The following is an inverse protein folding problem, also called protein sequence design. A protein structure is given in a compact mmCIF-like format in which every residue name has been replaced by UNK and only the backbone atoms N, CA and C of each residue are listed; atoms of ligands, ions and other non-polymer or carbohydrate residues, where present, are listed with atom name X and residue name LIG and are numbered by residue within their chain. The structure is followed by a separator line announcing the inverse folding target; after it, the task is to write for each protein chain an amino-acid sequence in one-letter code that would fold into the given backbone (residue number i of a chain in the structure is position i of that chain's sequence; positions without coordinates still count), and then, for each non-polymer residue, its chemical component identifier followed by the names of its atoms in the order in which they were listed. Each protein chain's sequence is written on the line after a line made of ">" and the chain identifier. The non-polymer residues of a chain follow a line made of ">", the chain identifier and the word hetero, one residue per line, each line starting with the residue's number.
data_IF_873654551390
#
_entry.id   IF_873654551390
#
_cell.length_a   1.000
_cell.length_b   1.000
_cell.length_c   1.000
_cell.angle_alpha   90.00
_cell.angle_beta   90.00
_cell.angle_gamma   90.00
#
_symmetry.space_group_name_H-M   'P 1'
#
loop_
_entity.id
_entity.type
_entity.pdbx_description
1 polymer ?
#
# COMPACT_ATOMS: atom_id res chain seq x y z
N UNK A 1 -41.56 4.35 53.48
CA UNK A 1 -41.26 3.61 52.09
C UNK A 1 -39.88 4.35 51.78
N UNK A 2 -38.73 3.76 51.42
CA UNK A 2 -37.30 4.04 51.43
C UNK A 2 -37.59 4.16 49.91
N UNK A 3 -36.53 5.16 49.05
CA UNK A 3 -35.96 5.26 47.59
C UNK A 3 -34.83 6.31 48.22
N UNK A 4 -33.84 5.94 48.80
CA UNK A 4 -32.89 6.62 48.69
C UNK A 4 -31.70 6.49 47.32
N UNK A 5 -31.68 7.07 46.45
CA UNK A 5 -31.20 6.60 45.25
C UNK A 5 -29.30 6.83 45.49
N UNK A 6 -28.76 6.23 45.80
CA UNK A 6 -27.54 6.39 46.22
C UNK A 6 -26.89 6.26 44.82
N UNK A 7 -26.87 7.50 44.26
CA UNK A 7 -25.54 7.40 42.53
C UNK A 7 -24.05 7.03 43.30
N UNK A 8 -23.63 5.84 42.57
CA UNK A 8 -22.56 5.46 43.30
C UNK A 8 -21.53 6.12 41.45
N UNK A 9 -21.25 7.31 41.67
CA UNK A 9 -20.06 7.51 40.94
C UNK A 9 -19.03 7.28 41.09
N UNK A 10 -18.63 6.11 40.82
CA UNK A 10 -17.11 5.17 40.22
C UNK A 10 -16.53 6.44 39.62
N UNK A 11 -15.56 7.31 40.66
CA UNK A 11 -14.43 7.67 40.11
C UNK A 11 -13.78 6.78 39.41
N UNK A 12 -13.48 6.56 38.05
CA UNK A 12 -13.09 5.67 37.50
C UNK A 12 -11.44 6.26 37.80
N UNK A 13 -10.03 5.60 37.99
CA UNK A 13 -9.25 5.80 38.06
C UNK A 13 -8.65 6.58 36.31
N UNK A 14 -8.79 7.74 35.69
CA UNK A 14 -8.81 7.83 34.53
C UNK A 14 -7.43 7.17 34.24
N UNK A 15 -7.41 6.37 32.97
CA UNK A 15 -6.37 5.27 32.62
C UNK A 15 -5.05 6.57 31.60
N UNK A 16 -4.02 6.87 31.90
CA UNK A 16 -3.29 7.26 31.39
C UNK A 16 -3.66 7.79 29.63
N UNK A 17 -4.63 6.71 29.24
CA UNK A 17 -5.01 6.92 27.60
C UNK A 17 -6.00 7.30 27.23
N UNK A 18 -6.80 8.02 28.35
CA UNK A 18 -8.14 8.36 28.47
C UNK A 18 -7.55 9.99 28.37
N UNK A 19 -6.53 10.16 29.30
CA UNK A 19 -5.68 11.42 29.32
C UNK A 19 -5.15 12.52 28.12
N UNK A 20 -4.18 11.20 27.84
CA UNK A 20 -3.67 11.55 26.45
C UNK A 20 -4.67 11.70 25.33
N UNK A 21 -5.70 10.74 25.26
CA UNK A 21 -7.09 11.24 24.00
C UNK A 21 -7.15 12.64 24.20
N UNK A 22 -8.18 12.65 25.37
CA UNK A 22 -8.60 13.67 25.95
C UNK A 22 -7.53 15.11 24.88
N UNK A 23 -5.81 15.18 26.16
CA UNK A 23 -4.83 16.00 24.95
C UNK A 23 -5.22 16.19 23.58
N UNK A 24 -4.97 14.72 22.96
CA UNK A 24 -5.16 15.22 21.55
C UNK A 24 -6.59 15.85 20.35
N UNK A 25 -7.61 15.44 21.56
CA UNK A 25 -8.80 16.33 20.92
C UNK A 25 -8.49 17.94 21.20
N UNK A 26 -7.78 18.06 22.44
CA UNK A 26 -7.89 19.54 22.43
C UNK A 26 -6.75 20.06 21.66
N UNK A 27 -5.25 19.09 21.06
CA UNK A 27 -4.80 19.61 20.71
C UNK A 27 -5.37 19.97 18.66
N UNK A 28 -6.41 18.92 18.28
CA UNK A 28 -7.23 18.76 17.24
C UNK A 28 -7.70 20.27 17.18
N UNK A 29 -8.11 20.86 17.93
CA UNK A 29 -9.45 21.82 18.21
C UNK A 29 -8.53 22.68 18.27
N UNK A 30 -6.74 23.08 18.48
CA UNK A 30 -5.81 24.19 18.44
C UNK A 30 -5.43 24.39 16.95
N UNK A 31 -6.09 23.66 16.64
CA UNK A 31 -4.63 23.27 15.33
C UNK A 31 -5.89 23.90 14.31
N UNK A 32 -7.14 23.93 14.37
CA UNK A 32 -8.35 24.00 13.62
C UNK A 32 -8.37 25.65 13.88
N UNK A 33 -8.12 26.04 14.90
CA UNK A 33 -8.14 27.41 15.31
C UNK A 33 -6.57 28.37 14.58
N UNK A 34 -5.89 27.57 14.52
CA UNK A 34 -4.47 28.02 14.05
C UNK A 34 -4.91 28.13 12.27
N UNK A 35 -5.36 27.41 11.79
CA UNK A 35 -5.69 27.36 9.93
C UNK A 35 -6.36 28.69 10.28
N UNK A 36 -7.61 29.56 11.26
CA UNK A 36 -8.20 30.16 10.69
C UNK A 36 -7.52 30.93 10.45
N UNK A 37 -6.69 31.29 11.82
CA UNK A 37 -5.48 32.54 11.63
C UNK A 37 -4.44 32.64 10.98
N UNK A 38 -4.16 31.27 10.19
CA UNK A 38 -2.91 31.37 8.92
C UNK A 38 -3.81 32.15 7.85
N UNK A 39 -5.09 31.51 7.47
CA UNK A 39 -5.67 31.96 6.76
C UNK A 39 -5.85 33.09 6.63
N UNK A 40 -5.77 34.30 7.95
CA UNK A 40 -5.98 35.62 8.07
C UNK A 40 -4.60 36.24 7.84
N UNK A 41 -3.81 35.21 7.37
CA UNK A 41 -1.95 36.18 7.48
C UNK A 41 -1.55 35.60 8.66
N UNK A 42 -1.43 35.64 9.35
CA UNK A 42 -0.61 35.48 10.77
C UNK A 42 0.11 34.47 11.00
N UNK A 43 1.40 34.35 10.71
CA UNK A 43 2.28 33.40 11.25
C UNK A 43 2.29 32.49 12.32
N UNK A 44 1.83 31.76 11.72
CA UNK A 44 1.75 30.31 12.82
C UNK A 44 2.47 29.29 12.82
N UNK A 45 3.32 29.02 12.00
CA UNK A 45 3.77 28.38 11.58
C UNK A 45 4.89 27.64 12.73
N UNK A 46 5.56 28.00 13.58
CA UNK A 46 6.23 27.56 14.49
C UNK A 46 5.50 27.02 16.25
N UNK A 47 4.21 27.51 16.55
CA UNK A 47 3.14 26.99 17.40
C UNK A 47 1.97 25.62 16.28
N UNK A 48 2.10 25.85 15.07
CA UNK A 48 1.84 24.51 14.58
C UNK A 48 2.63 23.49 14.53
N UNK A 49 3.82 24.01 14.36
CA UNK A 49 4.76 22.58 14.08
C UNK A 49 5.19 22.19 15.74
N UNK A 50 5.07 22.87 16.23
CA UNK A 50 4.99 22.27 18.07
C UNK A 50 3.62 21.63 18.56
N UNK A 51 2.70 21.61 18.01
CA UNK A 51 1.51 21.01 18.50
C UNK A 51 0.82 19.57 17.80
N UNK A 52 1.74 19.53 16.50
CA UNK A 52 1.69 18.54 15.57
C UNK A 52 3.01 17.53 16.58
N UNK A 53 3.94 17.87 16.24
CA UNK A 53 5.00 17.12 17.19
C UNK A 53 4.55 16.77 18.53
N UNK A 54 3.63 17.48 19.04
CA UNK A 54 3.41 16.62 20.66
C UNK A 54 1.62 15.45 20.33
N UNK A 55 1.23 15.89 19.14
CA UNK A 55 -0.11 15.43 18.50
C UNK A 55 0.54 13.92 18.12
N UNK A 56 1.81 13.58 18.10
CA UNK A 56 2.79 12.72 17.04
C UNK A 56 2.91 12.17 18.41
N UNK A 57 3.53 12.27 19.12
CA UNK A 57 4.14 12.17 20.93
C UNK A 57 2.93 10.96 21.26
N UNK A 58 1.64 11.84 21.29
CA UNK A 58 0.49 11.25 22.49
C UNK A 58 -0.07 9.87 21.30
N UNK A 59 -0.16 10.12 20.17
CA UNK A 59 -0.59 9.16 19.24
C UNK A 59 0.51 7.64 19.77
N UNK A 60 1.72 7.83 19.35
CA UNK A 60 2.97 6.81 20.00
C UNK A 60 2.49 6.47 21.22
N UNK A 61 2.21 7.23 22.75
CA UNK A 61 2.24 6.73 23.81
C UNK A 61 0.71 6.14 24.01
N UNK A 62 0.07 6.75 23.38
CA UNK A 62 -2.04 5.63 22.90
C UNK A 62 -1.20 4.80 22.52
N UNK A 63 -0.72 4.36 21.56
CA UNK A 63 -0.34 3.27 20.54
C UNK A 63 0.39 1.76 21.68
N UNK A 64 1.31 2.66 22.21
CA UNK A 64 1.77 1.88 22.99
C UNK A 64 1.43 1.25 24.45
N UNK A 65 0.50 2.04 24.61
CA UNK A 65 -0.21 1.53 25.97
C UNK A 65 -1.54 0.70 25.51
N UNK A 66 -1.97 0.58 24.17
CA UNK A 66 -3.45 -0.04 23.82
C UNK A 66 -2.39 -1.12 22.99
N UNK A 67 -1.05 -1.19 22.66
CA UNK A 67 -0.44 -2.50 22.05
C UNK A 67 0.30 -3.07 23.50
N UNK A 68 0.26 -2.33 24.56
CA UNK A 68 0.17 -3.52 26.12
C UNK A 68 -1.06 -3.82 26.67
N UNK A 69 -2.06 -3.04 26.50
CA UNK A 69 -3.67 -3.77 26.63
C UNK A 69 -3.96 -4.41 25.90
N UNK A 70 -3.98 -4.55 24.73
CA UNK A 70 -4.73 -5.46 23.57
C UNK A 70 -4.70 -6.91 24.74
N UNK A 71 -5.30 -7.38 24.56
CA UNK A 71 -6.17 -8.73 24.75
C UNK A 71 -5.94 -9.48 23.59
N UNK A 72 -5.16 -10.62 23.74
CA UNK A 72 -4.87 -11.15 22.33
C UNK A 72 -6.54 -10.82 21.35
N UNK A 73 -6.19 -10.38 20.37
CA UNK A 73 -7.51 -10.57 19.21
C UNK A 73 -7.94 -11.74 19.00
N UNK A 74 -9.03 -12.03 19.41
CA UNK A 74 -9.96 -13.23 19.91
C UNK A 74 -9.56 -14.07 17.94
N UNK A 75 -9.27 -15.34 17.93
CA UNK A 75 -8.33 -15.77 16.93
C UNK A 75 -9.70 -16.21 16.04
N UNK A 76 -9.19 -15.84 15.18
CA UNK A 76 -10.42 -15.34 13.99
C UNK A 76 -11.20 -16.80 14.26
N UNK A 77 -12.33 -16.60 13.84
CA UNK A 77 -12.74 -18.35 13.46
C UNK A 77 -12.34 -18.80 11.97
N UNK A 78 -12.23 -20.52 12.47
CA UNK A 78 -11.42 -21.01 11.17
C UNK A 78 -12.05 -20.82 9.67
N UNK A 79 -12.85 -20.62 9.42
CA UNK A 79 -13.61 -20.31 8.41
C UNK A 79 -13.36 -18.87 7.80
N UNK A 80 -12.92 -17.65 8.60
CA UNK A 80 -12.47 -16.50 7.92
C UNK A 80 -11.29 -16.69 7.84
N UNK A 81 -10.43 -17.63 8.11
CA UNK A 81 -8.89 -17.65 8.29
C UNK A 81 -8.59 -18.42 6.94
N UNK A 82 -9.49 -19.28 6.05
CA UNK A 82 -9.54 -19.91 5.11
C UNK A 82 -9.68 -19.13 3.76
N UNK A 83 -11.20 -18.26 4.10
CA UNK A 83 -11.68 -17.51 3.25
C UNK A 83 -10.25 -15.83 3.34
N UNK A 84 -9.38 -15.99 4.21
CA UNK A 84 -8.43 -15.05 3.83
C UNK A 84 -7.52 -15.68 3.33
N UNK A 85 -6.91 -17.09 3.33
CA UNK A 85 -5.98 -17.76 2.79
C UNK A 85 -6.67 -17.97 1.05
N UNK A 86 -8.01 -17.95 1.07
CA UNK A 86 -8.75 -18.31 -0.58
C UNK A 86 -7.87 -16.92 -1.31
N UNK A 87 -8.75 -15.71 -0.37
CA UNK A 87 -8.27 -14.39 -1.41
C UNK A 87 -6.93 -14.06 -1.76
N UNK A 88 -5.99 -14.99 -0.55
CA UNK A 88 -4.31 -14.34 -0.53
C UNK A 88 -4.26 -15.33 -2.22
N UNK A 89 -4.38 -16.17 -2.68
CA UNK A 89 -4.34 -17.34 -3.83
C UNK A 89 -5.12 -16.51 -4.68
N UNK A 90 -5.67 -16.03 -4.78
CA UNK A 90 -6.34 -15.55 -6.01
C UNK A 90 -5.15 -14.36 -6.13
N UNK A 91 -5.26 -13.51 -5.18
CA UNK A 91 -3.99 -12.36 -5.13
C UNK A 91 -2.73 -13.13 -6.17
N UNK A 92 -2.41 -14.32 -5.16
CA UNK A 92 -1.04 -14.86 -5.78
C UNK A 92 -1.04 -14.83 -7.28
N UNK A 93 -2.74 -15.73 -7.74
CA UNK A 93 -2.91 -15.48 -9.30
C UNK A 93 -2.66 -14.57 -10.27
N UNK A 94 -3.20 -13.18 -9.53
CA UNK A 94 -3.06 -12.02 -10.32
C UNK A 94 -1.71 -11.90 -10.18
N UNK A 95 -0.65 -12.15 -9.34
CA UNK A 95 0.44 -11.91 -9.13
C UNK A 95 1.57 -12.43 -10.36
N UNK A 96 1.06 -13.31 -10.58
CA UNK A 96 1.52 -14.47 -11.26
C UNK A 96 1.67 -13.67 -12.75
N UNK A 97 0.20 -13.65 -12.91
CA UNK A 97 -0.10 -12.94 -14.53
C UNK A 97 0.51 -12.16 -14.91
N UNK A 98 1.13 -10.85 -13.45
CA UNK A 98 1.44 -9.46 -13.92
C UNK A 98 3.11 -9.46 -14.42
N UNK A 99 3.73 -11.05 -13.65
CA UNK A 99 4.52 -11.23 -13.94
C UNK A 99 5.17 -11.79 -15.42
N UNK A 100 4.10 -12.52 -15.65
CA UNK A 100 4.43 -13.30 -17.24
C UNK A 100 4.01 -12.00 -18.01
N UNK A 101 2.83 -11.07 -17.67
CA UNK A 101 3.02 -10.10 -18.55
C UNK A 101 4.59 -9.04 -19.06
N UNK A 102 5.25 -9.15 -17.49
CA UNK A 102 6.50 -8.15 -18.12
C UNK A 102 7.61 -9.28 -18.24
N UNK A 103 7.23 -10.71 -18.19
CA UNK A 103 8.20 -11.32 -18.93
C UNK A 103 8.29 -11.33 -20.39
N UNK A 104 6.66 -11.32 -21.21
CA UNK A 104 6.71 -11.02 -22.58
C UNK A 104 6.83 -9.83 -23.11
N UNK A 105 6.86 -8.54 -22.28
CA UNK A 105 7.24 -7.43 -22.58
C UNK A 105 9.01 -7.33 -22.51
N UNK A 106 9.57 -7.81 -21.46
CA UNK A 106 10.64 -7.90 -21.36
C UNK A 106 11.31 -8.73 -23.10
N UNK A 107 10.98 -10.19 -23.32
CA UNK A 107 11.23 -10.62 -24.49
C UNK A 107 11.23 -9.96 -25.40
N UNK A 108 9.94 -9.23 -26.01
CA UNK A 108 9.87 -8.21 -27.04
C UNK A 108 11.19 -7.65 -27.28
N UNK A 109 10.70 -6.69 -25.99
CA UNK A 109 12.18 -5.53 -26.26
C UNK A 109 13.60 -6.03 -26.34
N UNK A 110 13.89 -6.91 -25.64
CA UNK A 110 15.24 -7.68 -26.45
C UNK A 110 15.31 -8.50 -27.49
N UNK A 111 13.77 -8.69 -28.14
CA UNK A 111 14.01 -9.34 -30.08
C UNK A 111 14.27 -8.30 -30.60
N UNK A 112 13.76 -6.66 -29.90
CA UNK A 112 13.84 -5.40 -30.20
C UNK A 112 15.55 -5.00 -30.83
N UNK A 113 15.94 -5.21 -29.29
CA UNK A 113 17.35 -5.00 -29.36
C UNK A 113 18.14 -5.53 -30.12
N UNK A 114 18.27 -6.93 -30.21
CA UNK A 114 18.38 -8.07 -31.06
C UNK A 114 18.57 -7.90 -32.61
N UNK A 115 17.74 -7.64 -33.71
CA UNK A 115 17.60 -6.85 -34.69
C UNK A 115 18.30 -6.09 -34.76
N UNK A 116 19.41 -6.05 -35.36
CA UNK A 116 19.88 -4.89 -36.57
C UNK A 116 19.09 -4.35 -37.10
N UNK A 117 18.08 -2.93 -37.16
CA UNK A 117 17.37 -2.37 -38.29
C UNK A 117 17.61 -2.67 -39.64
N UNK A 118 16.52 -3.53 -40.27
CA UNK A 118 16.91 -3.54 -41.71
C UNK A 118 17.33 -2.39 -42.38
N UNK A 119 18.31 -2.23 -42.47
CA UNK A 119 18.69 -0.72 -43.32
C UNK A 119 17.64 -0.26 -44.49
N UNK A 120 17.56 1.21 -44.70
CA UNK A 120 17.38 1.48 -45.76
C UNK A 120 16.73 0.28 -47.25
N UNK A 121 17.45 -0.21 -47.40
CA UNK A 121 17.42 -1.37 -48.45
C UNK A 121 16.23 -2.33 -48.74
N UNK A 122 15.54 -2.36 -47.61
CA UNK A 122 13.98 -3.50 -47.61
C UNK A 122 12.77 -2.47 -48.04
N UNK A 123 12.66 -1.45 -47.78
CA UNK A 123 11.58 -0.16 -48.07
C UNK A 123 10.83 0.04 -49.52
N UNK A 124 11.60 -0.80 -50.28
CA UNK A 124 11.66 -0.59 -51.76
C UNK A 124 10.93 -1.61 -52.71
N UNK A 125 10.08 -3.00 -51.93
CA UNK A 125 9.64 -3.88 -52.14
C UNK A 125 8.30 -3.98 -52.13
N UNK A 126 7.49 -3.18 -51.29
CA UNK A 126 6.11 -3.88 -51.39
C UNK A 126 5.02 -2.22 -52.09
N UNK A 127 5.03 -1.50 -52.80
CA UNK A 127 4.21 -0.51 -53.78
C UNK A 127 3.37 -1.65 -54.74
N UNK A 128 3.44 -2.72 -54.45
CA UNK A 128 1.89 -2.99 -55.42
C UNK A 128 1.06 -4.35 -54.55
N UNK A 129 0.22 -3.59 -53.78
CA UNK A 129 -1.31 -3.70 -53.88
C UNK A 129 -1.88 -3.10 -52.69
N UNK A 130 -2.72 -2.48 -52.93
CA UNK A 130 -3.26 -1.15 -51.72
C UNK A 130 -3.86 -2.01 -50.38
N UNK A 131 -3.71 -1.65 -48.98
CA UNK A 131 -4.92 -1.35 -48.16
C UNK A 131 -3.74 -0.52 -46.90
N UNK A 132 -4.21 0.66 -47.17
CA UNK A 132 -3.48 2.00 -45.77
C UNK A 132 -3.55 1.11 -44.77
N UNK A 133 -3.18 0.86 -43.73
CA UNK A 133 -2.95 1.07 -42.65
C UNK A 133 -1.38 2.38 -42.17
N UNK A 134 -1.86 3.42 -42.28
CA UNK A 134 -1.41 4.06 -41.77
C UNK A 134 -0.98 4.41 -39.60
N UNK A 135 0.16 2.99 -39.70
CA UNK A 135 0.69 2.75 -38.35
C UNK A 135 2.04 3.71 -38.11
N UNK A 136 1.86 4.94 -38.22
CA UNK A 136 2.93 5.81 -37.86
C UNK A 136 3.86 5.03 -37.03
N UNK A 137 5.27 5.13 -37.91
CA UNK A 137 6.17 4.36 -36.89
C UNK A 137 6.18 5.23 -35.88
N UNK A 138 6.19 4.59 -34.66
CA UNK A 138 6.65 5.15 -33.26
C UNK A 138 8.42 5.66 -33.21
N UNK A 139 8.24 7.29 -33.31
CA UNK A 139 9.89 7.84 -33.56
C UNK A 139 10.98 6.81 -32.53
N UNK A 140 11.50 6.43 -32.82
CA UNK A 140 12.89 5.86 -32.27
C UNK A 140 12.96 6.16 -30.93
N UNK A 141 12.78 5.08 -29.75
CA UNK A 141 13.42 5.14 -29.01
C UNK A 141 14.95 4.93 -29.01
N UNK A 142 15.60 5.58 -28.22
CA UNK A 142 16.96 5.34 -28.32
C UNK A 142 17.66 4.03 -27.86
N UNK A 143 18.67 3.41 -28.22
CA UNK A 143 19.20 2.44 -27.30
C UNK A 143 19.19 2.24 -26.38
N UNK A 144 19.70 3.65 -25.35
CA UNK A 144 20.30 4.04 -24.44
C UNK A 144 18.78 3.86 -23.39
N UNK A 145 17.36 4.79 -24.38
CA UNK A 145 16.33 4.14 -23.59
C UNK A 145 15.64 3.30 -23.35
N UNK A 146 16.01 2.04 -24.42
CA UNK A 146 15.69 1.04 -24.68
C UNK A 146 16.24 0.02 -23.57
N UNK A 147 17.49 0.16 -22.96
CA UNK A 147 18.18 -0.49 -21.97
C UNK A 147 17.81 -0.16 -20.67
N UNK A 148 17.58 1.18 -20.54
CA UNK A 148 17.11 1.90 -19.39
C UNK A 148 15.43 1.17 -18.84
N UNK A 149 14.85 1.25 -20.27
CA UNK A 149 13.33 0.16 -19.87
C UNK A 149 13.10 -1.14 -19.43
N UNK A 150 14.41 -1.89 -20.08
CA UNK A 150 14.66 -3.24 -19.70
C UNK A 150 15.16 -3.69 -18.27
N UNK A 151 15.97 -2.21 -17.75
CA UNK A 151 16.53 -2.65 -16.35
C UNK A 151 15.06 -1.82 -15.63
N UNK A 152 14.40 -1.05 -16.11
CA UNK A 152 13.11 -1.13 -15.47
C UNK A 152 11.95 -2.10 -15.05
N UNK A 153 12.12 -2.73 -16.05
CA UNK A 153 10.89 -3.65 -16.18
C UNK A 153 11.54 -4.96 -15.32
N UNK A 154 13.01 -5.24 -15.15
CA UNK A 154 13.81 -6.17 -14.38
C UNK A 154 13.65 -5.69 -13.04
N UNK A 155 13.87 -4.40 -12.60
CA UNK A 155 13.59 -3.99 -11.20
C UNK A 155 12.08 -4.21 -10.76
N UNK A 156 11.05 -4.09 -11.81
CA UNK A 156 10.12 -4.46 -11.54
C UNK A 156 9.19 -5.85 -11.21
N UNK A 157 10.28 -6.92 -11.57
CA UNK A 157 9.57 -8.04 -11.75
C UNK A 157 10.21 -8.25 -10.34
N UNK A 158 11.42 -8.39 -10.33
CA UNK A 158 12.04 -8.59 -8.94
C UNK A 158 11.17 -8.12 -7.79
N UNK A 159 10.38 -7.19 -7.54
CA UNK A 159 9.08 -6.28 -6.33
C UNK A 159 8.42 -7.37 -6.50
N UNK A 160 7.60 -8.20 -7.89
CA UNK A 160 6.44 -8.98 -7.72
C UNK A 160 7.06 -10.09 -7.25
N UNK A 161 7.75 -10.21 -7.60
CA UNK A 161 8.84 -12.40 -7.20
C UNK A 161 8.46 -11.93 -5.37
N UNK A 162 9.19 -10.66 -5.14
CA UNK A 162 9.54 -10.66 -3.67
C UNK A 162 7.81 -10.77 -3.10
N UNK A 163 7.13 -9.96 -3.72
CA UNK A 163 5.48 -10.23 -3.21
C UNK A 163 4.79 -11.63 -2.94
N UNK A 164 5.00 -12.24 -4.30
CA UNK A 164 4.03 -13.04 -4.68
C UNK A 164 5.03 -14.48 -3.40
N UNK A 165 6.20 -13.71 -3.18
CA UNK A 165 6.67 -14.99 -2.27
C UNK A 165 6.18 -14.51 -0.53
N UNK A 166 5.79 -13.57 -0.33
CA UNK A 166 5.46 -12.86 0.71
C UNK A 166 3.92 -13.04 0.70
N UNK A 167 3.14 -13.42 0.04
CA UNK A 167 1.26 -13.54 -0.29
C UNK A 167 1.62 -14.89 -0.04
N UNK A 168 2.24 -15.60 -0.98
CA UNK A 168 2.43 -17.18 -0.44
C UNK A 168 2.67 -17.61 1.25
N UNK A 169 3.88 -17.33 1.65
CA UNK A 169 3.99 -17.49 3.16
C UNK A 169 2.61 -17.06 4.08
N UNK A 170 2.07 -16.28 3.67
CA UNK A 170 1.06 -15.59 4.77
C UNK A 170 -0.18 -16.47 4.38
N UNK A 171 -1.13 -16.81 3.22
CA UNK A 171 -1.54 -17.91 2.88
C UNK A 171 -1.23 -19.14 3.51
N UNK A 172 0.03 -19.58 3.13
CA UNK A 172 0.22 -20.66 4.53
C UNK A 172 0.45 -21.01 5.77
N UNK A 173 0.94 -19.54 6.18
CA UNK A 173 0.17 -19.68 8.10
C UNK A 173 -0.96 -19.64 7.93
N UNK A 174 -1.84 -18.60 7.36
CA UNK A 174 -3.25 -19.10 7.93
C UNK A 174 -3.61 -20.28 7.76
N UNK A 175 -3.76 -20.73 6.47
CA UNK A 175 -3.66 -22.21 6.60
C UNK A 175 -3.23 -23.44 7.43
N UNK A 176 -2.10 -22.86 8.25
CA UNK A 176 -1.63 -23.80 9.07
C UNK A 176 -2.70 -23.40 10.62
N UNK A 177 -2.90 -22.13 10.37
CA UNK A 177 -3.98 -21.82 12.10
C UNK A 177 -5.00 -22.30 11.61
N UNK A 178 -5.52 -22.50 10.42
CA UNK A 178 -6.89 -22.72 10.40
C UNK A 178 -7.05 -24.30 10.77
N UNK A 179 -6.30 -24.72 10.30
CA UNK A 179 -6.31 -26.43 10.37
C UNK A 179 -6.00 -26.90 11.73
N UNK A 180 -5.14 -25.91 12.85
CA UNK A 180 -5.16 -26.27 14.08
C UNK A 180 -5.96 -25.75 14.88
N UNK A 181 -7.09 -24.96 14.55
CA UNK A 181 -8.31 -24.28 15.02
C UNK A 181 -9.06 -25.32 14.97
N UNK A 182 -8.69 -26.72 13.99
CA UNK A 182 -9.94 -27.85 14.10
C UNK A 182 -9.90 -28.90 14.45
N UNK A 183 -8.76 -29.19 15.08
CA UNK A 183 -7.88 -30.54 15.86
C UNK A 183 -8.62 -30.44 17.56
#
# INVERSE_FOLDING_TARGET
>A
MLAELTLVITLGTATPALEARAELDAIATRIEQLKMRHLAGEDVGRELGRLLVRAQELAEAIDRQEGRAALPPAAAPAGELRERADALHDEADRVVLAIRSIDLRMGELRRALAQPSHGPAQQRAVVARGASVSRAPAQGSTFAEDHARLRALEVQRLRLVDHLARIRTEAAALEAEAAAQER
#
